data_IF_133072982931
#
_entry.id   IF_133072982931
#
_cell.length_a   1.000
_cell.length_b   1.000
_cell.length_c   1.000
_cell.angle_alpha   90.00
_cell.angle_beta   90.00
_cell.angle_gamma   90.00
#
_symmetry.space_group_name_H-M   'P 1'
#
loop_
_entity.id
_entity.type
_entity.pdbx_description
1 polymer ?
#
# COMPACT_ATOMS: atom_id res chain seq x y z
N UNK A 1 11.47 -11.09 -39.89
CA UNK A 1 11.44 -12.19 -39.26
C UNK A 1 10.82 -11.45 -37.82
N UNK A 2 9.73 -12.13 -37.31
CA UNK A 2 9.38 -10.99 -36.29
C UNK A 2 9.40 -11.84 -35.02
N UNK A 3 10.14 -11.73 -34.33
CA UNK A 3 10.35 -11.60 -33.25
C UNK A 3 8.98 -11.66 -31.86
N UNK A 4 9.13 -13.31 -31.94
CA UNK A 4 7.87 -13.61 -30.49
C UNK A 4 8.68 -12.60 -29.60
N UNK A 5 7.57 -11.70 -28.69
CA UNK A 5 8.03 -11.31 -27.62
C UNK A 5 7.99 -12.55 -26.49
N UNK A 6 9.26 -12.57 -25.67
CA UNK A 6 8.99 -13.80 -24.55
C UNK A 6 8.00 -13.50 -23.37
N UNK A 7 7.34 -14.39 -23.12
CA UNK A 7 5.70 -14.07 -22.76
C UNK A 7 6.02 -13.26 -21.20
N UNK A 8 7.28 -13.49 -20.52
CA UNK A 8 7.47 -12.92 -19.31
C UNK A 8 7.95 -11.05 -20.10
N UNK A 9 7.66 -10.77 -21.61
CA UNK A 9 7.79 -9.45 -21.38
C UNK A 9 6.69 -8.81 -21.65
N UNK A 10 5.16 -9.41 -21.51
CA UNK A 10 3.51 -8.98 -21.87
C UNK A 10 3.51 -8.70 -20.08
N UNK A 11 2.91 -7.41 -19.68
CA UNK A 11 2.68 -7.43 -18.20
C UNK A 11 1.33 -7.85 -18.00
N UNK A 12 0.62 -7.52 -18.94
CA UNK A 12 -0.86 -8.20 -18.51
C UNK A 12 -0.45 -10.27 -18.06
N UNK A 13 0.26 -11.12 -18.81
CA UNK A 13 0.87 -12.43 -18.32
C UNK A 13 1.87 -12.41 -16.97
N UNK A 14 2.21 -11.84 -16.51
CA UNK A 14 2.92 -11.35 -15.67
C UNK A 14 1.98 -11.49 -14.30
N UNK A 15 0.74 -9.93 -14.51
CA UNK A 15 -0.14 -9.98 -13.98
C UNK A 15 -1.04 -10.55 -13.45
N UNK A 16 -1.55 -12.04 -14.68
CA UNK A 16 -2.06 -13.04 -14.69
C UNK A 16 -1.30 -14.53 -13.82
N UNK A 17 -0.21 -14.22 -13.88
CA UNK A 17 0.70 -15.13 -13.19
C UNK A 17 0.61 -14.52 -11.42
N UNK A 18 0.57 -13.37 -11.32
CA UNK A 18 0.87 -12.62 -9.73
C UNK A 18 -0.59 -13.12 -8.85
N UNK A 19 -1.27 -12.95 -9.95
CA UNK A 19 -2.97 -13.23 -9.42
C UNK A 19 -3.26 -15.00 -9.03
N UNK A 20 -2.29 -15.84 -10.02
CA UNK A 20 -2.52 -17.48 -9.24
C UNK A 20 -1.67 -17.82 -8.68
N UNK A 21 -0.78 -16.66 -7.80
CA UNK A 21 -0.11 -17.23 -6.68
C UNK A 21 -1.43 -16.81 -5.31
N UNK A 22 -2.10 -16.47 -5.46
CA UNK A 22 -3.26 -15.96 -4.63
C UNK A 22 -3.26 -17.44 -4.24
N UNK A 23 -3.62 -17.28 -2.32
CA UNK A 23 -3.74 -18.38 -1.04
C UNK A 23 -5.52 -18.06 -0.82
N UNK A 24 -6.17 -19.00 -1.08
CA UNK A 24 -7.83 -18.36 -0.85
C UNK A 24 -7.90 -19.03 0.45
N UNK A 25 -7.05 -19.47 1.16
CA UNK A 25 -7.12 -19.94 2.57
C UNK A 25 -6.03 -18.94 3.26
N UNK A 26 -5.23 -18.03 2.87
CA UNK A 26 -4.44 -16.94 3.60
C UNK A 26 -4.13 -15.77 2.97
N UNK A 27 -4.52 -14.99 3.54
CA UNK A 27 -4.18 -13.60 2.91
C UNK A 27 -2.88 -13.10 3.11
N UNK A 28 -2.05 -13.40 4.39
CA UNK A 28 -0.81 -13.32 4.42
C UNK A 28 0.17 -14.35 3.54
N UNK A 29 0.28 -15.35 3.31
CA UNK A 29 0.63 -16.28 1.96
C UNK A 29 0.79 -15.64 0.49
N UNK A 30 -0.25 -15.08 0.01
CA UNK A 30 -0.91 -14.32 -1.09
C UNK A 30 0.15 -12.63 -0.68
N UNK A 31 0.18 -12.17 0.15
CA UNK A 31 1.04 -10.64 -0.02
C UNK A 31 2.80 -11.50 0.37
N UNK A 32 2.69 -12.22 0.68
CA UNK A 32 4.34 -13.00 0.93
C UNK A 32 4.87 -13.60 -0.47
N UNK A 33 3.74 -14.04 -1.11
CA UNK A 33 4.35 -14.42 -2.51
C UNK A 33 4.50 -13.42 -3.31
N UNK A 34 3.94 -12.34 -3.83
CA UNK A 34 3.78 -11.21 -3.61
C UNK A 34 4.84 -10.38 -3.81
N UNK A 35 5.07 -10.32 -2.56
CA UNK A 35 5.91 -9.14 -1.77
C UNK A 35 7.71 -10.14 -2.61
N UNK A 36 7.72 -11.63 -2.73
CA UNK A 36 8.86 -12.59 -3.36
C UNK A 36 9.13 -12.28 -4.83
N UNK A 37 7.65 -12.09 -5.75
CA UNK A 37 7.92 -12.23 -7.14
C UNK A 37 7.84 -10.50 -6.99
N UNK A 38 7.94 -9.64 -6.39
CA UNK A 38 8.03 -8.12 -6.73
C UNK A 38 9.61 -8.33 -6.24
N UNK A 39 10.43 -8.73 -5.37
CA UNK A 39 11.92 -8.40 -5.48
C UNK A 39 12.33 -9.28 -6.18
N UNK A 40 12.02 -10.70 -6.92
CA UNK A 40 12.94 -11.35 -7.69
C UNK A 40 13.32 -11.17 -8.98
N UNK A 41 12.49 -10.30 -9.40
CA UNK A 41 12.57 -10.62 -11.49
C UNK A 41 11.69 -9.27 -11.52
N UNK A 42 12.51 -8.09 -12.39
CA UNK A 42 12.18 -6.71 -13.10
C UNK A 42 10.36 -7.15 -13.95
N UNK A 43 10.41 -8.09 -13.87
CA UNK A 43 9.51 -8.46 -14.93
C UNK A 43 7.95 -8.28 -13.86
N UNK A 44 8.19 -8.97 -12.95
CA UNK A 44 7.07 -8.92 -12.05
C UNK A 44 7.12 -8.02 -11.00
N UNK A 45 8.07 -7.52 -10.77
CA UNK A 45 7.95 -6.21 -9.89
C UNK A 45 6.96 -5.03 -9.85
N UNK A 46 6.77 -4.54 -10.72
CA UNK A 46 5.18 -3.85 -11.33
C UNK A 46 4.00 -4.22 -11.14
N UNK A 47 3.66 -5.64 -11.83
CA UNK A 47 2.44 -6.37 -11.50
C UNK A 47 2.27 -6.90 -10.16
N UNK A 48 3.15 -7.15 -9.06
CA UNK A 48 3.24 -7.33 -8.00
C UNK A 48 3.14 -6.76 -6.89
N UNK A 49 3.46 -5.45 -7.06
CA UNK A 49 3.34 -4.32 -6.33
C UNK A 49 2.08 -3.49 -6.26
N UNK A 50 1.68 -4.13 -7.88
CA UNK A 50 0.04 -3.25 -8.15
C UNK A 50 -0.66 -4.25 -7.28
N UNK A 51 -0.47 -5.42 -7.53
CA UNK A 51 -1.82 -6.20 -6.43
C UNK A 51 -1.47 -6.33 -5.13
N UNK A 52 -0.27 -6.08 -4.42
CA UNK A 52 -0.23 -6.53 -3.13
C UNK A 52 -0.61 -5.08 -2.42
N UNK A 53 -0.96 -3.61 -3.29
CA UNK A 53 -1.12 -2.90 -2.80
C UNK A 53 -2.60 -2.35 -3.10
N UNK A 54 -3.24 -2.85 -4.05
CA UNK A 54 -4.42 -3.03 -4.96
C UNK A 54 -5.29 -3.12 -4.18
N UNK A 55 -5.70 -3.96 -2.39
CA UNK A 55 -6.08 -3.76 -1.72
C UNK A 55 -5.89 -3.71 -0.36
N UNK A 56 -6.18 -2.76 0.38
CA UNK A 56 -5.42 -2.52 1.65
C UNK A 56 -6.47 -3.21 3.07
N UNK A 57 -6.04 -3.57 4.37
CA UNK A 57 -6.86 -3.71 5.28
C UNK A 57 -7.25 -2.16 5.73
N UNK A 58 -6.45 -1.42 5.93
CA UNK A 58 -6.67 -0.35 6.68
C UNK A 58 -5.65 0.76 6.03
N UNK A 59 -5.85 2.22 6.35
CA UNK A 59 -4.39 2.90 5.63
C UNK A 59 -2.79 3.29 6.37
N UNK A 60 -2.97 2.58 7.87
CA UNK A 60 -1.24 2.45 8.76
C UNK A 60 -0.33 1.64 7.58
N UNK A 61 -0.71 0.98 6.46
CA UNK A 61 0.57 0.97 5.54
C UNK A 61 1.15 2.05 5.00
N UNK A 62 0.19 3.09 4.33
CA UNK A 62 0.64 4.03 3.83
C UNK A 62 1.23 4.93 4.43
N UNK A 63 0.64 5.16 6.10
CA UNK A 63 1.30 6.45 7.08
C UNK A 63 2.51 6.23 7.39
N UNK A 64 2.86 4.72 7.61
CA UNK A 64 4.23 4.21 7.36
C UNK A 64 5.50 4.63 6.88
N UNK A 65 4.79 4.90 5.31
CA UNK A 65 5.28 5.78 4.53
C UNK A 65 5.61 7.10 3.96
N UNK A 66 5.06 8.36 5.14
CA UNK A 66 5.47 9.31 4.93
C UNK A 66 6.52 9.79 6.34
N UNK A 67 7.44 9.90 6.00
CA UNK A 67 9.08 10.02 6.48
C UNK A 67 8.35 11.30 7.97
N UNK A 68 7.96 11.94 7.98
CA UNK A 68 7.31 12.90 8.73
C UNK A 68 6.57 12.76 9.88
N UNK A 69 5.96 11.51 10.10
CA UNK A 69 5.07 11.25 11.25
C UNK A 69 5.63 10.33 11.72
N UNK A 70 5.47 10.41 13.26
CA UNK A 70 5.68 9.62 14.66
C UNK A 70 4.07 9.06 14.85
N UNK A 71 4.34 7.71 15.20
CA UNK A 71 3.79 6.95 15.83
C UNK A 71 3.74 6.49 17.53
N UNK A 72 2.51 6.80 18.39
CA UNK A 72 2.28 6.08 19.51
C UNK A 72 1.33 5.79 19.49
N UNK A 73 1.48 4.34 20.16
CA UNK A 73 0.60 3.13 20.95
C UNK A 73 0.08 3.57 22.05
N UNK A 74 -1.24 3.71 22.50
CA UNK A 74 -1.83 3.93 23.70
C UNK A 74 -3.21 2.83 24.19
N UNK A 75 -3.75 2.64 24.84
CA UNK A 75 -4.89 1.71 25.77
C UNK A 75 -5.88 2.85 24.97
N UNK A 76 -7.06 2.93 24.59
CA UNK A 76 -8.26 3.94 24.69
C UNK A 76 -9.47 2.81 24.82
N UNK A 77 -10.17 2.87 25.70
CA UNK A 77 -11.28 1.80 26.25
C UNK A 77 -11.21 0.74 26.15
N UNK A 78 -9.93 0.21 26.66
CA UNK A 78 -9.02 -1.57 26.77
C UNK A 78 -8.82 -1.59 24.85
N UNK A 79 -8.89 -0.94 24.08
CA UNK A 79 -8.28 -0.77 22.82
C UNK A 79 -6.99 -0.69 22.37
N UNK A 80 -6.12 -1.41 21.98
CA UNK A 80 -4.78 -1.10 21.06
C UNK A 80 -5.05 0.64 20.28
N UNK A 81 -4.66 1.73 19.75
CA UNK A 81 -4.91 2.86 19.49
C UNK A 81 -3.65 3.53 18.87
N UNK A 82 -3.46 3.01 17.79
CA UNK A 82 -2.23 4.50 17.04
C UNK A 82 -2.30 5.55 16.85
N UNK A 83 -1.99 5.95 17.55
CA UNK A 83 -1.76 7.88 17.08
C UNK A 83 -0.55 8.24 16.42
N UNK A 84 -0.90 8.73 15.27
CA UNK A 84 0.20 9.35 14.24
C UNK A 84 0.04 10.82 14.38
N UNK A 85 1.64 11.29 14.36
CA UNK A 85 1.65 12.88 14.46
C UNK A 85 2.61 13.51 13.80
N UNK A 86 1.99 14.58 12.91
CA UNK A 86 3.08 15.36 12.14
C UNK A 86 4.65 15.86 13.27
N UNK A 87 5.55 15.15 13.01
CA UNK A 87 6.59 15.73 13.62
C UNK A 87 7.61 16.62 13.51
N UNK A 88 6.80 17.11 12.04
CA UNK A 88 7.51 18.25 11.48
C UNK A 88 7.07 18.73 9.98
N UNK A 89 7.04 19.67 9.94
CA UNK A 89 6.62 20.30 8.55
C UNK A 89 7.41 19.68 7.22
N UNK A 90 5.80 18.97 6.84
CA UNK A 90 6.03 17.76 5.73
C UNK A 90 6.02 18.64 4.44
N UNK A 91 7.34 17.94 3.76
CA UNK A 91 8.08 17.79 2.55
C UNK A 91 7.54 17.50 1.20
N UNK A 92 7.58 17.88 0.40
CA UNK A 92 7.39 16.72 -1.13
C UNK A 92 8.02 15.55 -0.71
N UNK A 93 9.37 15.75 -0.16
CA UNK A 93 10.04 13.89 -0.35
C UNK A 93 9.31 13.24 0.60
N UNK A 94 8.63 13.40 1.58
CA UNK A 94 8.09 12.74 2.27
C UNK A 94 7.12 12.42 2.14
N UNK A 95 6.37 12.72 0.83
CA UNK A 95 5.22 12.14 0.26
C UNK A 95 5.61 11.21 -0.99
N UNK A 96 7.27 11.49 -1.11
CA UNK A 96 7.39 10.38 -2.53
C UNK A 96 7.04 8.95 -2.20
N UNK A 97 6.96 7.98 -1.15
CA UNK A 97 7.04 6.78 -1.17
C UNK A 97 5.23 6.70 -0.90
N UNK A 98 4.33 7.66 -0.18
CA UNK A 98 3.24 7.99 0.01
C UNK A 98 2.49 7.73 -1.77
N UNK A 99 3.28 8.67 -2.43
CA UNK A 99 2.44 9.08 -3.52
C UNK A 99 2.57 8.04 -4.80
N UNK A 100 3.83 7.15 -4.79
CA UNK A 100 3.93 5.97 -5.94
C UNK A 100 3.03 4.86 -5.38
N UNK A 101 2.59 4.45 -4.16
CA UNK A 101 1.96 3.04 -3.31
C UNK A 101 0.63 3.36 -3.61
N UNK A 102 0.04 4.88 -3.29
CA UNK A 102 -1.41 5.30 -2.81
C UNK A 102 -2.20 5.68 -4.05
N UNK A 103 -1.28 5.02 -4.91
CA UNK A 103 -1.81 5.68 -6.59
C UNK A 103 -2.74 3.78 -7.09
N UNK A 104 -1.92 2.79 -6.58
CA UNK A 104 -2.08 1.34 -6.70
C UNK A 104 -3.46 0.75 -6.10
N UNK A 105 -3.72 1.46 -4.79
CA UNK A 105 -5.22 1.15 -3.96
C UNK A 105 -6.11 1.61 -4.32
N UNK A 106 -6.75 0.57 -4.81
CA UNK A 106 -8.19 0.70 -5.29
C UNK A 106 -9.18 0.32 -4.32
N UNK A 107 -9.04 -0.62 -3.16
CA UNK A 107 -10.13 -0.90 -2.22
C UNK A 107 -9.39 -0.76 -1.13
N UNK A 108 -10.00 -0.08 -0.17
CA UNK A 108 -9.78 -0.16 1.42
C UNK A 108 -10.79 -0.88 1.78
N UNK A 109 -10.41 -2.02 3.06
CA UNK A 109 -11.01 -2.44 3.80
C UNK A 109 -11.44 -2.06 5.04
N UNK A 110 -12.39 -2.41 5.75
CA UNK A 110 -12.92 -1.84 7.12
C UNK A 110 -12.14 -2.75 8.33
N UNK A 111 -11.56 -3.38 7.75
CA UNK A 111 -10.96 -4.57 8.68
C UNK A 111 -9.81 -4.19 9.90
N UNK A 112 -10.18 -2.89 10.58
CA UNK A 112 -9.59 -2.75 11.41
C UNK A 112 -9.15 -3.63 12.72
N UNK A 113 -8.15 -4.36 12.55
CA UNK A 113 -6.81 -5.47 13.41
C UNK A 113 -6.83 -4.09 14.57
N UNK A 114 -5.97 -3.05 14.65
CA UNK A 114 -5.67 -2.11 15.15
C UNK A 114 -6.48 -0.64 14.83
N UNK A 115 -7.03 0.20 15.70
CA UNK A 115 -7.99 1.70 15.45
C UNK A 115 -6.97 2.71 15.44
N UNK A 116 -6.15 2.88 13.84
CA UNK A 116 -5.54 4.17 13.86
C UNK A 116 -6.44 5.45 13.74
N UNK A 117 -6.13 5.84 15.19
CA UNK A 117 -6.73 7.76 15.17
C UNK A 117 -6.95 8.62 13.80
N UNK A 118 -8.12 8.75 14.04
CA UNK A 118 -8.75 9.48 12.73
C UNK A 118 -8.43 10.63 12.67
N UNK A 119 -7.37 11.18 13.84
CA UNK A 119 -7.28 12.43 13.27
C UNK A 119 -5.81 13.25 12.49
N UNK A 120 -5.07 11.92 11.90
CA UNK A 120 -4.39 12.12 11.57
C UNK A 120 -4.69 12.44 9.73
N UNK A 121 -6.32 11.75 9.25
CA UNK A 121 -6.32 11.70 8.08
C UNK A 121 -6.90 13.48 7.84
N UNK A 122 -7.36 14.49 8.90
CA UNK A 122 -7.66 15.35 8.83
C UNK A 122 -6.79 16.32 8.81
N UNK A 123 -5.68 16.27 9.51
CA UNK A 123 -4.47 16.70 9.57
C UNK A 123 -3.48 16.79 8.13
N UNK A 124 -3.30 15.54 7.98
CA UNK A 124 -2.74 15.11 6.40
C UNK A 124 -3.35 16.16 5.23
N UNK A 125 -4.98 16.00 4.99
CA UNK A 125 -5.48 16.66 4.06
C UNK A 125 -5.62 18.22 4.17
N UNK A 126 -4.78 19.14 5.30
CA UNK A 126 -4.38 20.23 5.57
C UNK A 126 -3.10 20.77 4.81
N UNK A 127 -2.47 19.14 4.33
CA UNK A 127 -1.08 19.05 4.17
C UNK A 127 -0.96 18.98 2.52
N UNK A 128 -2.44 19.11 2.49
CA UNK A 128 -2.24 18.19 1.04
C UNK A 128 -3.55 18.52 0.20
N UNK A 129 -3.36 19.15 -1.21
CA UNK A 129 -4.22 19.71 -2.07
C UNK A 129 -4.49 18.66 -3.40
N UNK A 130 -4.36 17.47 -3.10
CA UNK A 130 -4.47 16.16 -4.50
C UNK A 130 -5.13 14.98 -3.24
N UNK A 131 -6.15 14.46 -3.42
CA UNK A 131 -6.75 13.06 -3.04
C UNK A 131 -5.31 12.00 -2.50
N UNK A 132 -5.61 11.67 -1.03
CA UNK A 132 -4.99 10.85 -0.04
C UNK A 132 -4.71 9.54 -0.62
N UNK A 133 -6.45 9.08 -1.72
CA UNK A 133 -6.19 7.67 -2.76
C UNK A 133 -6.71 7.92 -3.94
N UNK A 134 -6.11 8.45 -4.99
CA UNK A 134 -6.13 8.99 -6.10
C UNK A 134 -7.26 7.95 -6.96
N UNK A 135 -6.68 6.56 -6.64
CA UNK A 135 -7.08 6.05 -7.31
C UNK A 135 -8.11 4.96 -6.84
N UNK A 136 -8.91 4.99 -5.59
CA UNK A 136 -9.91 4.45 -4.98
C UNK A 136 -11.15 4.47 -5.41
N UNK A 137 -11.99 3.44 -5.35
CA UNK A 137 -13.50 3.14 -5.85
C UNK A 137 -14.28 3.52 -5.25
#
# INVERSE_FOLDING_TARGET
MYATPAALQIVEICREICIHVEDPLSRKNTQLSLLCLAQCSRAFSQPALDLLWEELPDMEPLLKLISGLVVESRVVDGRDVRFYTIARALRGQDWTRYDEYSRRVRTLDHEHEAEVDCDIYLQLTRHRQTPLLPALR
#
